data_IF_416697009751
#
_entry.id   IF_416697009751
#
_cell.length_a   1.000
_cell.length_b   1.000
_cell.length_c   1.000
_cell.angle_alpha   90.00
_cell.angle_beta   90.00
_cell.angle_gamma   90.00
#
_symmetry.space_group_name_H-M   'P 1'
#
loop_
_entity.id
_entity.type
_entity.pdbx_description
1 polymer ?
#
# COMPACT_ATOMS: atom_id res chain seq x y z
N UNK A 1 6.56 -14.44 -14.36
CA UNK A 1 6.60 -14.62 -12.93
C UNK A 1 7.01 -13.17 -12.03
N UNK A 2 6.18 -12.38 -11.32
CA UNK A 2 6.20 -11.33 -10.00
C UNK A 2 6.45 -10.43 -10.87
N UNK A 3 5.38 -9.67 -11.26
CA UNK A 3 5.41 -8.16 -11.13
C UNK A 3 4.08 -8.71 -10.14
N UNK A 4 3.87 -8.15 -8.93
CA UNK A 4 2.72 -8.27 -8.33
C UNK A 4 1.97 -7.08 -9.34
N UNK A 5 0.35 -7.82 -9.83
CA UNK A 5 -0.38 -6.84 -10.52
C UNK A 5 -1.10 -6.53 -9.20
N UNK A 6 -0.20 -5.88 -8.26
CA UNK A 6 -1.11 -4.90 -7.58
C UNK A 6 -1.83 -3.69 -8.80
N UNK A 7 -2.65 -4.18 -9.15
CA UNK A 7 -3.44 -3.26 -10.14
C UNK A 7 -4.26 -2.27 -8.98
N UNK A 8 -3.95 -0.81 -9.92
CA UNK A 8 -4.08 0.46 -9.89
C UNK A 8 -5.31 0.52 -8.98
N UNK A 9 -6.54 -0.31 -8.76
CA UNK A 9 -7.43 -0.30 -8.15
C UNK A 9 -7.04 -1.48 -6.29
N UNK A 10 -6.37 -2.41 -6.46
CA UNK A 10 -5.88 -3.26 -5.72
C UNK A 10 -4.70 -2.07 -4.82
N UNK A 11 -3.64 -1.42 -5.27
CA UNK A 11 -3.35 -0.42 -4.77
C UNK A 11 -4.11 0.46 -4.08
N UNK A 12 -4.97 1.26 -4.31
CA UNK A 12 -6.13 2.35 -4.02
C UNK A 12 -6.48 2.19 -2.85
N UNK A 13 -7.20 0.34 -3.01
CA UNK A 13 -7.59 0.01 -1.58
C UNK A 13 -6.71 -0.31 -0.54
N UNK A 14 -5.48 -0.97 -0.39
CA UNK A 14 -4.64 -0.62 0.08
C UNK A 14 -4.22 0.87 1.02
N UNK A 15 -3.85 1.76 0.41
CA UNK A 15 -3.77 2.93 0.56
C UNK A 15 -4.73 3.27 1.60
N UNK A 16 -6.24 2.78 1.09
CA UNK A 16 -7.54 3.44 1.80
C UNK A 16 -7.62 2.68 3.29
N UNK A 17 -6.91 1.35 2.99
CA UNK A 17 -7.15 0.58 4.50
C UNK A 17 -5.92 1.10 5.42
N UNK A 18 -4.39 1.20 4.96
CA UNK A 18 -3.23 2.16 5.76
C UNK A 18 -3.60 2.80 6.25
N UNK A 19 -4.58 3.95 5.20
CA UNK A 19 -5.02 5.36 5.50
C UNK A 19 -6.03 5.24 6.94
N UNK A 20 -6.95 4.58 7.12
CA UNK A 20 -7.47 4.34 8.00
C UNK A 20 -7.17 3.47 9.51
N UNK A 21 -6.14 2.78 9.01
CA UNK A 21 -5.29 2.26 9.88
C UNK A 21 -3.94 2.66 10.98
N UNK A 22 -3.02 3.57 10.09
CA UNK A 22 -2.11 4.10 10.52
C UNK A 22 -1.85 5.54 9.97
N UNK A 23 -3.27 6.12 9.89
CA UNK A 23 -3.24 7.42 9.20
C UNK A 23 -3.02 8.08 7.96
N UNK A 24 -3.71 9.22 7.09
CA UNK A 24 -3.63 9.48 6.05
C UNK A 24 -1.87 9.96 6.24
N UNK A 25 -1.65 10.43 6.96
CA UNK A 25 0.00 11.22 7.10
C UNK A 25 1.36 10.20 7.09
N UNK A 26 0.71 8.87 6.79
CA UNK A 26 2.34 7.46 6.89
C UNK A 26 3.02 7.75 5.71
N UNK A 27 4.04 7.66 5.29
CA UNK A 27 4.94 8.09 4.79
C UNK A 27 4.12 6.85 3.53
N UNK A 28 4.06 5.51 4.22
CA UNK A 28 3.35 4.51 3.30
C UNK A 28 2.20 4.36 2.74
N UNK A 29 0.78 4.87 3.67
CA UNK A 29 -0.15 5.23 2.87
C UNK A 29 0.15 6.42 1.60
N UNK A 30 1.12 7.34 1.90
CA UNK A 30 1.18 8.42 0.57
C UNK A 30 1.80 7.63 -0.66
N UNK A 31 2.66 6.77 -0.76
CA UNK A 31 3.31 5.90 -1.16
C UNK A 31 2.77 5.20 -2.24
N UNK A 32 1.44 4.25 -1.38
CA UNK A 32 0.55 3.38 -1.94
C UNK A 32 -0.67 4.35 -2.71
N UNK A 33 -1.06 5.59 -2.12
CA UNK A 33 -2.42 6.41 -2.85
C UNK A 33 -1.23 6.94 -3.88
N UNK A 34 0.04 7.43 -3.88
CA UNK A 34 0.65 7.73 -5.01
C UNK A 34 0.91 6.54 -5.98
N UNK A 35 1.37 5.71 -5.85
CA UNK A 35 1.53 4.35 -7.13
C UNK A 35 0.20 4.27 -7.29
N UNK A 36 -1.10 4.17 -7.00
CA UNK A 36 -2.27 4.19 -7.19
C UNK A 36 -3.03 5.27 -8.10
N UNK A 37 -1.99 6.46 -7.68
CA UNK A 37 -2.85 7.80 -8.52
C UNK A 37 -1.72 7.48 -10.21
N UNK A 38 -0.56 7.26 -10.00
CA UNK A 38 0.40 7.35 -10.99
C UNK A 38 0.38 5.94 -11.62
N UNK A 39 0.23 4.84 -11.12
CA UNK A 39 0.48 3.33 -11.73
C UNK A 39 1.82 3.31 -12.58
N UNK A 40 2.82 3.81 -11.69
CA UNK A 40 4.52 3.65 -12.22
C UNK A 40 4.76 2.81 -11.35
N UNK A 41 5.37 1.51 -12.04
CA UNK A 41 6.60 0.69 -11.18
C UNK A 41 7.04 1.09 -10.50
N UNK A 42 7.76 2.52 -10.45
CA UNK A 42 8.38 2.79 -9.75
C UNK A 42 8.00 3.18 -8.33
N UNK A 43 6.59 3.80 -8.50
CA UNK A 43 6.15 4.31 -7.16
C UNK A 43 5.29 2.84 -6.46
N UNK A 44 5.31 1.96 -7.53
CA UNK A 44 4.52 0.75 -7.01
C UNK A 44 5.48 -0.18 -5.80
N UNK A 45 7.13 0.26 -6.62
CA UNK A 45 7.77 -0.25 -6.33
C UNK A 45 8.51 0.22 -4.85
N UNK A 46 8.53 1.57 -4.82
CA UNK A 46 8.78 2.68 -3.51
C UNK A 46 7.39 1.65 -2.13
N UNK A 47 6.22 2.08 -2.66
CA UNK A 47 5.53 1.51 -1.68
C UNK A 47 5.39 0.12 -1.25
N UNK A 48 6.34 -0.71 -1.88
CA UNK A 48 6.15 -2.51 -1.85
C UNK A 48 7.23 -1.99 -0.61
N UNK A 49 8.60 -1.55 -0.92
CA UNK A 49 9.29 -1.09 -0.20
C UNK A 49 8.86 -0.85 1.34
N UNK A 50 8.24 0.26 1.35
CA UNK A 50 8.16 1.41 2.46
C UNK A 50 7.21 0.54 3.45
N UNK A 51 6.17 -0.29 2.40
CA UNK A 51 5.03 -1.93 2.98
C UNK A 51 5.81 -2.40 3.82
N UNK A 52 7.23 -3.01 3.40
CA UNK A 52 8.05 -4.33 3.77
C UNK A 52 8.91 -3.28 5.36
N UNK A 53 8.85 -1.95 5.00
CA UNK A 53 10.07 -1.40 6.04
C UNK A 53 9.08 -1.23 7.25
N UNK A 54 7.65 -1.29 7.43
CA UNK A 54 6.35 -0.70 8.54
C UNK A 54 6.56 -1.93 8.99
N UNK A 55 6.03 -1.64 10.93
CA UNK A 55 6.24 -2.70 11.68
C UNK A 55 5.47 -3.63 11.23
N UNK A 56 5.70 -5.22 11.95
CA UNK A 56 4.22 -6.43 11.35
C UNK A 56 3.01 -6.00 11.61
N UNK A 57 2.66 -5.14 12.94
CA UNK A 57 1.37 -4.95 12.88
C UNK A 57 0.82 -4.26 12.13
N UNK A 58 1.47 -3.24 11.47
CA UNK A 58 0.71 -1.76 10.32
C UNK A 58 0.71 -3.22 9.29
N UNK A 59 1.09 -3.88 8.67
CA UNK A 59 1.15 -4.49 7.42
C UNK A 59 0.23 -6.04 7.62
N UNK A 60 0.39 -6.72 8.91
CA UNK A 60 -0.90 -7.09 9.57
C UNK A 60 -2.13 -6.58 9.18
N UNK A 61 -2.32 -5.52 9.77
CA UNK A 61 -3.98 -4.64 9.58
C UNK A 61 -4.17 -4.57 8.19
N UNK A 62 -3.26 -4.04 7.64
CA UNK A 62 -3.74 -3.60 6.44
C UNK A 62 -3.96 -4.78 5.58
N UNK A 63 -3.40 -5.59 5.76
CA UNK A 63 -3.54 -7.23 5.10
C UNK A 63 -5.39 -7.88 5.63
N UNK A 64 -5.13 -7.22 6.86
CA UNK A 64 -6.21 -8.01 7.21
C UNK A 64 -7.85 -7.20 7.02
N UNK A 65 -7.47 -6.22 6.20
CA UNK A 65 -9.03 -4.84 5.83
C UNK A 65 -8.85 -5.13 4.50
N UNK A 66 -8.38 -6.65 3.68
CA UNK A 66 -8.26 -6.72 2.15
C UNK A 66 -8.78 -8.29 2.16
N UNK A 67 -8.68 -8.92 3.27
CA UNK A 67 -9.35 -10.40 3.57
C UNK A 67 -10.79 -10.39 4.21
N UNK A 68 -11.39 -9.54 4.65
CA UNK A 68 -12.26 -9.05 5.45
C UNK A 68 -13.64 -8.83 4.50
#
# INVERSE_FOLDING_TARGET
>A
MDALKLDRDAMGRLANALAFICGSDNPTTVALKAASASGSAQDITKARKLFLRLKSGDRRAALATLTG
#
